data_IF_696752950836
#
_entry.id   IF_696752950836
#
_cell.length_a   1.000
_cell.length_b   1.000
_cell.length_c   1.000
_cell.angle_alpha   90.00
_cell.angle_beta   90.00
_cell.angle_gamma   90.00
#
_symmetry.space_group_name_H-M   'P 1'
#
loop_
_entity.id
_entity.type
_entity.pdbx_description
1 polymer ?
#
# COMPACT_ATOMS: atom_id res chain seq x y z
N UNK A 1 2.43 7.05 15.92
CA UNK A 1 2.51 7.40 14.19
C UNK A 1 2.21 6.09 13.95
N UNK A 2 1.00 6.26 12.88
CA UNK A 2 1.11 4.85 12.18
C UNK A 2 2.50 5.24 10.63
N UNK A 3 3.28 4.53 11.23
CA UNK A 3 4.23 4.68 10.09
C UNK A 3 3.60 4.25 8.60
N UNK A 4 2.83 5.26 7.62
CA UNK A 4 2.22 4.70 6.75
C UNK A 4 3.49 4.28 5.68
N UNK A 5 3.58 3.30 4.97
CA UNK A 5 4.69 2.76 4.39
C UNK A 5 4.50 3.33 2.94
N UNK A 6 5.35 3.91 2.53
CA UNK A 6 5.18 4.39 1.02
C UNK A 6 5.17 3.50 -0.43
N UNK A 7 5.22 2.09 0.12
CA UNK A 7 4.47 0.91 -0.54
C UNK A 7 2.67 1.03 -1.05
N UNK A 8 2.43 1.24 0.64
CA UNK A 8 1.04 1.34 0.60
C UNK A 8 0.65 2.58 0.32
N UNK A 9 1.19 3.72 0.11
CA UNK A 9 0.61 5.09 -0.49
C UNK A 9 0.99 4.39 -2.45
N UNK A 10 1.56 4.08 -2.73
CA UNK A 10 1.92 3.49 -4.21
C UNK A 10 0.76 2.55 -4.85
N UNK A 11 0.36 1.70 -4.02
CA UNK A 11 -0.43 0.71 -4.23
C UNK A 11 -1.81 1.01 -3.93
N UNK A 12 -2.28 1.79 -3.39
CA UNK A 12 -3.50 2.41 -3.27
C UNK A 12 -3.34 3.71 -4.70
N UNK A 13 -2.64 4.54 -4.83
CA UNK A 13 -2.44 5.59 -5.88
C UNK A 13 -2.97 4.48 -7.44
N UNK A 14 -1.90 3.64 -7.41
CA UNK A 14 -2.32 2.55 -8.41
C UNK A 14 -3.51 1.48 -8.87
N UNK A 15 -4.08 1.75 -7.70
CA UNK A 15 -5.12 0.90 -7.49
C UNK A 15 -6.24 1.84 -8.13
N UNK A 16 -6.58 2.99 -7.40
CA UNK A 16 -7.11 3.92 -7.21
C UNK A 16 -6.79 4.63 -8.88
N UNK A 17 -5.94 4.62 -9.84
CA UNK A 17 -5.88 5.38 -10.69
C UNK A 17 -6.17 3.74 -12.34
N UNK A 18 -6.20 2.70 -11.88
CA UNK A 18 -6.44 1.82 -12.63
C UNK A 18 -8.41 1.76 -12.49
N UNK A 19 -8.96 2.14 -11.30
CA UNK A 19 -10.63 2.10 -11.01
C UNK A 19 -10.95 3.53 -12.14
N UNK A 20 -9.74 4.70 -12.19
CA UNK A 20 -10.02 5.84 -12.98
C UNK A 20 -9.87 5.38 -14.54
N UNK A 21 -9.49 4.15 -14.59
CA UNK A 21 -9.47 3.76 -15.89
C UNK A 21 -10.57 2.87 -16.61
N UNK A 22 -11.08 1.99 -15.32
CA UNK A 22 -12.26 1.82 -15.52
C UNK A 22 -13.90 2.08 -15.81
N UNK A 23 -13.78 2.70 -15.07
CA UNK A 23 -14.63 4.50 -15.07
C UNK A 23 -14.87 5.03 -16.53
N UNK A 24 -13.88 5.59 -17.03
CA UNK A 24 -13.33 5.80 -18.34
C UNK A 24 -13.80 5.10 -19.33
N UNK A 25 -13.90 3.56 -19.38
CA UNK A 25 -14.23 2.68 -20.44
C UNK A 25 -15.63 2.54 -20.10
N UNK A 26 -16.23 3.06 -19.78
CA UNK A 26 -17.75 2.83 -19.06
C UNK A 26 -18.38 4.28 -19.78
N UNK A 27 -17.92 5.48 -19.41
CA UNK A 27 -17.98 6.66 -20.23
C UNK A 27 -17.78 6.86 -21.70
N UNK A 28 -16.99 6.13 -22.19
CA UNK A 28 -16.61 6.68 -23.63
C UNK A 28 -15.19 5.10 -23.80
N UNK A 29 -15.49 4.29 -25.64
CA UNK A 29 -15.53 3.31 -25.92
C UNK A 29 -14.14 3.11 -26.50
N UNK A 30 -13.19 4.31 -26.30
CA UNK A 30 -11.74 4.24 -26.80
C UNK A 30 -11.23 3.99 -26.25
N UNK A 31 -11.25 4.07 -24.64
CA UNK A 31 -10.56 3.79 -23.17
C UNK A 31 -11.03 1.71 -22.88
N UNK A 32 -12.12 1.58 -23.61
CA UNK A 32 -12.52 -0.31 -23.48
C UNK A 32 -11.40 -1.00 -23.72
N UNK A 33 -10.14 -0.73 -24.83
CA UNK A 33 -8.98 -0.93 -24.85
C UNK A 33 -7.90 -0.52 -23.75
N UNK A 34 -7.97 0.04 -23.36
CA UNK A 34 -7.58 0.12 -21.57
C UNK A 34 -7.86 -0.53 -20.14
N UNK A 35 -9.12 -1.65 -20.78
CA UNK A 35 -9.34 -2.02 -19.10
C UNK A 35 -7.88 -3.54 -19.22
N UNK A 36 -7.64 -4.07 -19.86
CA UNK A 36 -6.26 -5.36 -19.54
C UNK A 36 -5.27 -4.23 -18.57
N UNK A 37 -4.85 -3.47 -19.15
CA UNK A 37 -3.94 -2.05 -18.49
C UNK A 37 -4.55 -2.03 -17.13
N UNK A 38 -5.75 -1.59 -16.82
CA UNK A 38 -6.44 -1.12 -15.81
C UNK A 38 -6.48 -2.26 -14.64
N UNK A 39 -6.91 -3.76 -15.33
CA UNK A 39 -6.96 -4.68 -14.12
C UNK A 39 -5.05 -5.17 -13.75
N UNK A 40 -4.53 -4.85 -14.88
CA UNK A 40 -2.58 -4.97 -14.17
C UNK A 40 -2.50 -4.15 -12.81
N UNK A 41 -3.18 -2.81 -13.34
CA UNK A 41 -2.83 -1.55 -12.58
C UNK A 41 -3.22 -1.85 -10.68
N UNK A 42 -4.71 -2.48 -10.86
CA UNK A 42 -5.36 -3.02 -9.94
C UNK A 42 -5.00 -3.57 -9.42
N UNK A 43 -4.22 -5.07 -10.27
CA UNK A 43 -3.51 -6.02 -9.83
C UNK A 43 -1.94 -6.04 -8.67
N UNK A 44 -1.01 -5.00 -9.13
CA UNK A 44 0.23 -4.69 -8.79
C UNK A 44 -0.49 -3.93 -7.63
N UNK A 45 -1.43 -2.64 -7.95
CA UNK A 45 -1.42 -1.69 -7.00
C UNK A 45 -2.12 -2.59 -5.44
N UNK A 46 -2.93 -3.68 -5.52
CA UNK A 46 -3.49 -4.48 -4.22
C UNK A 46 -2.23 -5.28 -4.26
N UNK A 47 -1.26 -6.17 -4.88
CA UNK A 47 0.08 -6.27 -4.46
C UNK A 47 0.98 -5.45 -3.72
N UNK A 48 1.01 -4.44 -4.11
CA UNK A 48 1.77 -3.43 -3.34
C UNK A 48 1.14 -3.46 -1.69
N UNK A 49 -0.06 -2.75 -1.84
CA UNK A 49 -0.80 -2.57 -0.63
C UNK A 49 -0.37 -3.93 0.49
N UNK A 50 -0.43 -5.15 0.10
CA UNK A 50 -0.36 -6.26 0.74
C UNK A 50 0.75 -6.27 1.06
N UNK A 51 1.88 -5.78 0.49
CA UNK A 51 3.58 -6.34 0.14
C UNK A 51 3.54 -5.48 1.47
N UNK A 52 3.37 -3.94 1.50
CA UNK A 52 3.53 -3.14 2.50
C UNK A 52 2.85 -3.07 4.17
N UNK A 53 1.52 -3.65 3.87
CA UNK A 53 1.16 -4.04 5.26
C UNK A 53 2.16 -5.37 5.78
N UNK A 54 2.01 -6.33 5.11
CA UNK A 54 3.22 -7.47 5.52
C UNK A 54 4.81 -7.44 5.73
N UNK A 55 5.12 -6.51 5.39
CA UNK A 55 6.29 -5.78 5.74
C UNK A 55 6.28 -5.46 7.04
N UNK A 56 5.15 -4.13 7.32
CA UNK A 56 5.01 -3.11 8.18
C UNK A 56 4.69 -4.64 9.52
N UNK A 57 3.98 -5.39 9.44
CA UNK A 57 3.52 -6.11 10.35
C UNK A 57 4.98 -7.09 10.38
N UNK A 58 5.69 -8.08 9.83
CA UNK A 58 6.84 -8.50 9.96
C UNK A 58 7.67 -7.40 11.23
N UNK A 59 7.77 -6.53 10.56
CA UNK A 59 9.39 -5.16 10.82
C UNK A 59 8.54 -5.29 12.62
N UNK A 60 6.79 -5.29 12.75
CA UNK A 60 6.88 -4.60 13.69
C UNK A 60 7.06 -6.36 14.96
N UNK A 61 7.23 -7.09 14.68
CA UNK A 61 7.15 -8.35 15.12
C UNK A 61 9.04 -8.85 15.64
N UNK A 62 9.95 -8.07 14.72
CA UNK A 62 11.07 -8.31 14.92
C UNK A 62 11.66 -7.20 15.49
N UNK A 63 11.30 -6.30 16.47
CA UNK A 63 11.83 -5.08 17.19
C UNK A 63 10.37 -5.38 18.24
N UNK A 64 10.45 -6.19 19.06
CA UNK A 64 9.83 -5.59 20.36
C UNK A 64 10.31 -4.50 21.00
N UNK A 65 9.30 -3.56 21.24
CA UNK A 65 9.45 -2.51 22.04
C UNK A 65 10.66 -3.09 22.63
N UNK A 66 11.70 -2.99 22.66
CA UNK A 66 13.11 -2.78 23.79
C UNK A 66 13.06 -0.78 24.02
N UNK A 67 11.70 -0.51 24.29
CA UNK A 67 11.77 0.70 25.14
C UNK A 67 11.84 -0.01 27.00
N UNK A 68 13.02 -0.83 26.84
CA UNK A 68 13.35 -0.63 28.41
C UNK A 68 13.54 0.79 28.71
N UNK A 69 12.94 1.65 29.09
CA UNK A 69 12.81 3.03 30.07
C UNK A 69 13.58 2.41 31.66
N UNK A 70 14.76 1.53 31.66
CA UNK A 70 15.22 1.20 32.45
C UNK A 70 15.93 2.35 32.64
N UNK A 71 16.04 3.40 33.49
CA UNK A 71 16.26 4.52 34.18
C UNK A 71 16.58 3.81 35.59
N UNK A 72 17.03 3.04 36.28
CA UNK A 72 17.20 2.30 37.29
C UNK A 72 18.22 3.75 37.79
N UNK A 73 18.11 4.31 38.38
CA UNK A 73 18.82 4.48 39.70
C UNK A 73 19.99 5.31 39.42
N UNK A 74 20.68 6.88 39.55
CA UNK A 74 21.92 7.20 40.12
C UNK A 74 21.84 8.48 41.27
N UNK A 75 22.30 8.49 42.43
CA UNK A 75 22.34 9.85 43.09
C UNK A 75 20.97 10.04 44.04
#
# INVERSE_FOLDING_TARGET
MERINGETIAGAALTFLGALFMFAAQVNATWVAAIPAALILIAVGIALIVLGRYTTIRSNRTHPHTEEHSHHNHH
#
